data_IF_199413784762
#
_entry.id   IF_199413784762
#
_cell.length_a   1.000
_cell.length_b   1.000
_cell.length_c   1.000
_cell.angle_alpha   90.00
_cell.angle_beta   90.00
_cell.angle_gamma   90.00
#
_symmetry.space_group_name_H-M   'P 1'
#
loop_
_entity.id
_entity.type
_entity.pdbx_description
1 polymer ?
#
# COMPACT_ATOMS: atom_id res chain seq x y z
N UNK A 1 -18.15 -26.61 -13.82
CA UNK A 1 -17.35 -25.79 -12.60
C UNK A 1 -16.38 -25.17 -13.56
N UNK A 2 -16.30 -23.55 -12.89
CA UNK A 2 -15.10 -22.75 -13.35
C UNK A 2 -13.95 -22.84 -12.85
N UNK A 3 -13.31 -24.61 -13.34
CA UNK A 3 -11.22 -24.04 -12.94
C UNK A 3 -10.59 -23.28 -13.30
N UNK A 4 -10.14 -22.55 -12.10
CA UNK A 4 -9.49 -21.48 -12.17
C UNK A 4 -7.89 -22.04 -12.38
N UNK A 5 -7.29 -21.12 -13.20
CA UNK A 5 -5.89 -21.54 -12.91
C UNK A 5 -4.87 -21.43 -11.69
N UNK A 6 -4.30 -22.56 -11.27
CA UNK A 6 -3.62 -22.71 -9.82
C UNK A 6 -2.49 -22.41 -9.77
N UNK A 7 -2.04 -21.71 -10.30
CA UNK A 7 -0.97 -21.05 -10.53
C UNK A 7 -0.83 -19.34 -10.67
N UNK A 8 -0.44 -18.55 -10.19
CA UNK A 8 -0.02 -17.06 -10.09
C UNK A 8 0.27 -16.65 -11.58
N UNK A 9 -0.40 -15.76 -11.99
CA UNK A 9 0.13 -15.46 -13.40
C UNK A 9 1.15 -14.26 -13.43
N UNK A 10 1.96 -14.11 -14.31
CA UNK A 10 3.25 -13.24 -14.04
C UNK A 10 2.92 -11.58 -13.88
N UNK A 11 1.61 -11.57 -15.65
CA UNK A 11 1.08 -10.29 -15.72
C UNK A 11 0.57 -9.29 -14.80
N UNK A 12 0.86 -8.31 -14.06
CA UNK A 12 -0.18 -7.81 -12.98
C UNK A 12 -1.27 -7.45 -13.51
N UNK A 13 -1.96 -7.44 -14.64
CA UNK A 13 -3.24 -7.43 -14.60
C UNK A 13 -4.28 -8.54 -14.60
N UNK A 14 -3.38 -9.86 -15.17
CA UNK A 14 -4.38 -11.46 -14.61
C UNK A 14 -3.89 -11.74 -13.47
N UNK A 15 -3.03 -11.16 -12.55
CA UNK A 15 -2.82 -11.06 -11.12
C UNK A 15 -3.32 -10.76 -10.19
N UNK A 16 -4.48 -9.30 -10.79
CA UNK A 16 -5.32 -8.85 -10.28
C UNK A 16 -6.56 -9.36 -10.53
N UNK A 17 -7.15 -10.29 -11.56
CA UNK A 17 -8.18 -10.76 -11.86
C UNK A 17 -8.21 -12.60 -11.34
N UNK A 18 -6.80 -12.89 -10.85
CA UNK A 18 -6.60 -14.05 -10.33
C UNK A 18 -7.02 -14.31 -8.59
N UNK A 19 -6.28 -13.05 -8.17
CA UNK A 19 -7.12 -12.84 -6.53
C UNK A 19 -8.31 -12.30 -6.51
N UNK A 20 -9.08 -11.68 -7.14
CA UNK A 20 -10.33 -10.73 -7.56
C UNK A 20 -10.95 -12.41 -7.32
N UNK A 21 -10.44 -13.74 -8.54
CA UNK A 21 -11.40 -14.51 -8.52
C UNK A 21 -11.23 -15.37 -7.24
N UNK A 22 -10.48 -15.42 -6.07
CA UNK A 22 -9.90 -15.84 -5.11
C UNK A 22 -10.63 -15.47 -4.07
N UNK A 23 -11.12 -14.01 -4.16
CA UNK A 23 -12.03 -13.53 -3.01
C UNK A 23 -13.36 -14.11 -3.47
N UNK A 24 -13.73 -13.88 -4.58
CA UNK A 24 -15.34 -14.72 -5.16
C UNK A 24 -15.44 -16.31 -4.84
N UNK A 25 -13.93 -16.76 -4.66
CA UNK A 25 -14.65 -18.33 -4.07
C UNK A 25 -14.27 -18.31 -2.93
N UNK A 26 -14.32 -17.97 -1.94
CA UNK A 26 -14.15 -17.87 -0.68
C UNK A 26 -13.29 -17.56 0.35
N UNK A 27 -11.68 -17.71 -0.55
CA UNK A 27 -10.15 -18.12 -0.15
C UNK A 27 -9.65 -16.25 0.25
N UNK A 28 -10.13 -15.42 0.52
CA UNK A 28 -10.14 -14.07 0.96
C UNK A 28 -8.78 -13.83 1.71
N UNK A 29 -8.36 -14.42 2.13
CA UNK A 29 -6.93 -14.20 3.15
C UNK A 29 -5.67 -14.52 2.07
N UNK A 30 -5.72 -15.22 0.84
CA UNK A 30 -5.27 -14.84 0.17
C UNK A 30 -5.26 -13.92 -0.92
N UNK A 31 -6.70 -13.47 -1.07
CA UNK A 31 -7.03 -12.79 -2.49
C UNK A 31 -6.32 -11.22 -1.50
N UNK A 32 -6.53 -10.84 0.09
CA UNK A 32 -5.94 -9.90 0.36
C UNK A 32 -4.40 -9.67 0.74
N UNK A 33 -4.03 -11.04 1.29
CA UNK A 33 -2.23 -10.67 0.35
C UNK A 33 -1.72 -10.09 -0.88
N UNK A 34 -2.37 -10.59 -1.25
CA UNK A 34 -2.60 -10.79 -3.38
C UNK A 34 -2.43 -9.21 -3.81
N UNK A 35 -3.78 -8.90 -2.81
CA UNK A 35 -4.01 -7.53 -2.92
C UNK A 35 -2.97 -6.58 -2.02
N UNK A 36 -2.20 -6.84 -1.21
CA UNK A 36 -1.81 -5.82 -0.86
C UNK A 36 -0.13 -5.49 -1.61
N UNK A 37 0.13 -7.01 -1.72
CA UNK A 37 1.40 -7.14 -2.77
C UNK A 37 1.42 -6.26 -4.14
N UNK A 38 0.16 -6.58 -4.55
CA UNK A 38 -0.15 -5.60 -5.88
C UNK A 38 -0.45 -4.18 -5.67
N UNK A 39 -0.88 -3.48 -4.52
CA UNK A 39 -1.05 -2.48 -4.11
C UNK A 39 0.25 -1.42 -3.87
N UNK A 40 1.20 -2.19 -2.85
CA UNK A 40 2.92 -1.82 -2.83
C UNK A 40 3.08 -1.48 -4.30
N UNK A 41 3.13 -0.31 -4.72
CA UNK A 41 3.82 -0.30 -5.94
C UNK A 41 3.39 1.35 -6.37
N UNK A 42 4.53 2.13 -6.66
CA UNK A 42 4.80 3.50 -7.21
C UNK A 42 4.15 3.81 -8.72
N UNK A 43 3.50 2.84 -9.19
CA UNK A 43 3.07 2.92 -10.52
C UNK A 43 1.82 2.32 -10.71
N UNK A 44 1.26 3.79 -11.33
CA UNK A 44 -0.18 3.30 -12.08
C UNK A 44 -0.43 1.61 -12.65
N UNK A 45 -1.22 1.01 -11.75
CA UNK A 45 -1.92 -0.10 -12.16
C UNK A 45 -2.61 0.04 -13.27
N UNK A 46 -3.44 -1.30 -13.87
CA UNK A 46 -3.93 -1.53 -14.87
C UNK A 46 -4.98 -1.73 -13.97
N UNK A 47 -6.54 -1.12 -15.17
CA UNK A 47 -7.98 -0.98 -14.40
C UNK A 47 -8.01 -2.41 -14.31
N UNK A 48 -7.84 -3.62 -14.27
CA UNK A 48 -8.63 -4.84 -14.03
C UNK A 48 -8.18 -4.98 -12.93
N UNK A 49 -7.57 -4.28 -12.02
CA UNK A 49 -6.87 -4.39 -10.51
C UNK A 49 -8.09 -3.20 -9.56
N UNK A 50 -9.34 -2.92 -10.54
CA UNK A 50 -10.04 -1.76 -9.88
C UNK A 50 -10.88 -2.62 -8.81
N UNK A 51 -11.32 -3.87 -9.59
CA UNK A 51 -12.35 -4.53 -8.60
C UNK A 51 -11.85 -5.25 -7.42
N UNK A 52 -10.49 -5.47 -7.62
CA UNK A 52 -9.86 -6.16 -6.38
C UNK A 52 -9.73 -5.25 -5.49
N UNK A 53 -9.05 -3.92 -5.72
CA UNK A 53 -9.41 -2.77 -4.69
C UNK A 53 -10.26 -2.57 -4.02
N UNK A 54 -11.69 -2.15 -5.32
CA UNK A 54 -13.16 -2.15 -4.46
C UNK A 54 -13.38 -2.89 -3.67
N UNK A 55 -12.84 -3.94 -3.50
CA UNK A 55 -13.36 -5.51 -2.51
C UNK A 55 -12.55 -5.16 -1.59
N UNK A 56 -11.31 -5.15 -2.00
CA UNK A 56 -10.53 -4.81 -0.23
C UNK A 56 -10.87 -3.54 0.23
N UNK A 57 -11.22 -2.78 -0.16
CA UNK A 57 -11.80 -1.62 0.57
C UNK A 57 -12.85 -1.20 1.45
N UNK A 58 -13.30 -2.06 0.50
CA UNK A 58 -15.01 -2.02 0.96
C UNK A 58 -14.84 -3.41 2.40
N UNK A 59 -14.24 -4.35 2.32
CA UNK A 59 -13.86 -5.15 3.80
C UNK A 59 -12.41 -4.42 4.39
N UNK A 60 -12.87 -3.06 4.35
CA UNK A 60 -11.54 -2.49 5.69
C UNK A 60 -10.57 -2.68 5.56
N UNK A 61 -9.51 -3.20 4.80
CA UNK A 61 -8.39 -4.26 4.75
C UNK A 61 -7.29 -2.83 3.77
N UNK A 62 -7.53 -1.99 3.05
CA UNK A 62 -7.32 -1.26 2.89
C UNK A 62 -7.05 0.12 4.11
N UNK A 63 -6.24 0.15 4.34
CA UNK A 63 -6.04 0.94 5.01
C UNK A 63 -5.37 2.38 5.12
N UNK A 64 -5.42 3.79 6.04
CA UNK A 64 -4.73 5.10 5.44
C UNK A 64 -3.12 4.86 5.51
N UNK A 65 -2.55 3.72 6.11
CA UNK A 65 -1.39 3.77 6.37
C UNK A 65 -0.94 2.89 5.45
N UNK A 66 -1.35 1.85 4.57
CA UNK A 66 -0.81 1.35 3.08
C UNK A 66 -0.68 2.16 2.47
N UNK A 67 -2.12 3.40 2.07
CA UNK A 67 -2.23 4.38 1.43
C UNK A 67 -1.29 5.30 1.16
N UNK A 68 -0.79 5.43 2.72
CA UNK A 68 0.27 6.54 2.46
C UNK A 68 1.48 5.96 2.01
N UNK A 69 2.01 4.47 2.56
CA UNK A 69 2.69 3.49 2.14
C UNK A 69 3.25 3.72 0.50
N UNK A 70 1.76 3.34 -0.16
CA UNK A 70 1.53 3.75 -1.56
C UNK A 70 2.44 4.96 -2.20
N UNK A 71 1.66 6.11 -1.64
CA UNK A 71 1.99 7.48 -1.87
C UNK A 71 3.60 7.75 -1.57
N UNK A 72 4.30 7.22 -0.93
CA UNK A 72 5.42 7.52 -0.79
C UNK A 72 6.07 6.74 -2.07
N UNK A 73 6.05 5.81 -2.42
CA UNK A 73 6.59 4.96 -3.12
C UNK A 73 5.94 5.58 -4.53
N UNK A 74 5.09 5.97 -4.78
CA UNK A 74 4.61 7.22 -5.95
C UNK A 74 5.80 7.80 -6.23
N UNK A 75 5.89 8.82 -4.98
CA UNK A 75 6.49 9.96 -4.84
C UNK A 75 7.98 9.17 -5.55
N UNK A 76 8.51 8.52 -4.73
CA UNK A 76 9.73 7.87 -4.98
C UNK A 76 10.32 8.01 -6.98
N UNK A 77 8.95 7.62 -7.69
CA UNK A 77 9.00 7.10 -8.73
C UNK A 77 8.46 8.48 -10.02
N UNK A 78 8.08 9.70 -9.08
CA UNK A 78 7.70 10.66 -9.58
C UNK A 78 6.29 10.87 -10.10
N UNK A 79 5.54 9.81 -9.11
CA UNK A 79 3.98 9.70 -10.38
C UNK A 79 3.29 10.65 -9.73
N UNK A 80 3.55 12.09 -9.76
CA UNK A 80 2.59 12.74 -9.02
C UNK A 80 0.86 12.93 -9.27
N UNK A 81 0.80 12.20 -10.54
CA UNK A 81 -0.91 11.95 -10.31
C UNK A 81 -1.40 10.95 -9.38
N UNK A 82 -0.82 9.71 -9.32
CA UNK A 82 -1.18 8.66 -8.82
C UNK A 82 -0.85 9.30 -7.16
N UNK A 83 -0.06 10.25 -6.63
CA UNK A 83 0.02 10.69 -5.57
C UNK A 83 -1.53 11.59 -5.26
N UNK A 84 -1.75 12.79 -6.10
CA UNK A 84 -2.57 13.34 -6.00
C UNK A 84 -4.27 12.45 -5.70
N UNK A 85 -4.11 11.31 -6.83
CA UNK A 85 -5.31 10.13 -6.56
C UNK A 85 -5.51 10.00 -5.40
N UNK A 86 -4.15 9.48 -4.66
CA UNK A 86 -4.28 8.34 -3.42
C UNK A 86 -4.47 9.43 -2.26
N UNK A 87 -4.43 10.80 -2.15
CA UNK A 87 -4.25 11.68 -1.11
C UNK A 87 -5.74 12.26 -1.15
N UNK A 88 -6.56 12.35 -2.21
CA UNK A 88 -8.48 12.23 -2.09
C UNK A 88 -9.12 11.22 -1.92
N UNK A 89 -8.17 10.27 -1.27
CA UNK A 89 -9.12 8.69 -1.25
C UNK A 89 -8.86 8.56 0.38
N UNK A 90 -7.48 10.21 1.02
CA UNK A 90 -7.32 9.48 2.91
C UNK A 90 -8.56 10.07 2.83
N UNK A 91 -8.78 10.03 4.67
CA UNK A 91 -9.78 10.53 5.92
C UNK A 91 -8.61 11.86 5.78
N UNK A 92 -9.89 12.89 6.50
CA UNK A 92 -9.50 14.51 6.64
C UNK A 92 -7.97 14.30 7.84
N UNK A 93 -8.06 13.08 8.67
CA UNK A 93 -7.15 13.43 9.82
C UNK A 93 -5.68 12.59 9.14
N UNK A 94 -5.62 12.70 8.48
CA UNK A 94 -4.36 12.07 7.65
C UNK A 94 -4.10 12.90 6.02
N UNK A 95 -5.02 13.67 5.91
CA UNK A 95 -4.38 14.62 4.73
C UNK A 95 -3.93 15.68 5.52
N UNK A 96 -4.22 16.33 6.80
CA UNK A 96 -3.15 17.72 7.88
C UNK A 96 -1.76 16.70 6.98
N UNK A 97 -1.24 15.61 7.52
CA UNK A 97 0.32 15.00 6.82
C UNK A 97 0.39 15.09 5.59
N UNK A 98 -0.38 14.66 4.61
CA UNK A 98 -0.29 14.50 3.27
C UNK A 98 -0.19 16.02 3.11
N UNK A 99 -1.00 17.27 3.85
CA UNK A 99 -0.90 18.63 3.04
C UNK A 99 0.62 19.43 3.48
N UNK A 100 1.43 18.58 4.36
CA UNK A 100 2.69 19.02 4.70
C UNK A 100 3.63 17.93 3.58
N UNK A 101 3.31 17.41 2.81
CA UNK A 101 4.07 17.35 1.49
C UNK A 101 3.31 18.15 0.57
N UNK A 102 2.50 18.77 0.05
CA UNK A 102 1.57 19.31 -0.39
C UNK A 102 1.84 20.67 -0.38
N UNK A 103 1.87 21.17 0.70
CA UNK A 103 2.72 22.65 1.50
C UNK A 103 3.83 23.33 0.72
N UNK A 104 5.11 22.03 -0.06
CA UNK A 104 5.65 22.29 -0.77
C UNK A 104 4.87 22.43 -2.09
N UNK A 105 4.56 23.98 -2.38
CA UNK A 105 3.24 24.03 -3.39
C UNK A 105 3.79 24.05 -4.39
N UNK A 106 3.25 22.55 -5.60
CA UNK A 106 3.52 22.05 -6.44
C UNK A 106 4.31 21.03 -6.43
N UNK A 107 3.82 20.25 -6.67
CA UNK A 107 5.04 18.87 -6.67
C UNK A 107 4.93 19.37 -8.57
N UNK A 108 6.38 19.96 -9.14
CA UNK A 108 6.44 20.91 -10.38
C UNK A 108 5.77 19.27 -11.54
N UNK A 109 5.37 19.73 -13.02
CA UNK A 109 5.14 18.62 -13.61
C UNK A 109 6.54 17.71 -14.22
N UNK A 110 7.65 18.47 -13.50
CA UNK A 110 9.02 17.78 -13.34
C UNK A 110 9.85 17.37 -12.36
N UNK A 111 8.94 17.27 -11.52
CA UNK A 111 9.64 16.40 -10.03
C UNK A 111 10.67 15.70 -10.05
N UNK A 112 12.05 15.96 -10.40
CA UNK A 112 13.18 15.41 -10.25
C UNK A 112 13.27 14.84 -8.57
N UNK A 113 13.87 13.68 -8.60
CA UNK A 113 13.92 12.74 -7.66
C UNK A 113 15.22 13.33 -6.71
N UNK A 114 15.32 14.44 -5.51
CA UNK A 114 16.83 15.07 -5.19
C UNK A 114 17.91 13.94 -4.80
N UNK A 115 19.12 14.00 -5.76
CA UNK A 115 20.31 13.20 -5.61
C UNK A 115 20.72 12.92 -4.02
N UNK A 116 19.99 13.93 -3.13
CA UNK A 116 20.00 13.75 -1.48
C UNK A 116 19.67 12.29 -1.34
N UNK A 117 19.05 11.58 -1.36
CA UNK A 117 19.10 9.99 -0.78
C UNK A 117 20.08 9.11 -0.68
N UNK A 118 21.74 10.16 -0.18
CA UNK A 118 23.14 9.50 0.44
C UNK A 118 22.31 8.34 0.68
N UNK A 119 22.48 7.01 0.48
CA UNK A 119 22.21 5.49 1.15
C UNK A 119 23.47 5.93 2.66
N UNK A 120 23.46 7.13 3.54
CA UNK A 120 24.15 6.66 4.89
C UNK A 120 23.67 7.23 5.87
N UNK A 121 22.59 7.14 5.74
CA UNK A 121 22.39 7.20 7.41
C UNK A 121 20.83 6.31 8.02
N UNK A 122 21.28 4.78 7.71
CA UNK A 122 19.88 4.03 8.52
C UNK A 122 20.88 3.69 10.12
N UNK A 123 20.23 4.84 10.56
CA UNK A 123 20.58 4.79 12.65
C UNK A 123 19.35 3.85 12.85
N UNK A 124 20.34 2.39 13.60
CA UNK A 124 19.33 1.24 14.12
C UNK A 124 18.42 1.90 15.21
N UNK A 125 17.46 1.90 14.73
CA UNK A 125 15.87 1.89 16.19
C UNK A 125 16.16 1.03 17.09
N UNK A 126 16.89 1.69 18.35
CA UNK A 126 17.02 1.49 19.30
C UNK A 126 15.95 0.89 20.05
N UNK A 127 14.82 0.03 19.95
CA UNK A 127 13.67 0.03 20.89
C UNK A 127 14.15 0.66 22.42
N UNK A 128 13.10 0.83 22.82
CA UNK A 128 12.94 1.01 24.39
C UNK A 128 12.22 0.01 25.53
N UNK A 129 13.00 -0.44 26.21
CA UNK A 129 13.06 -1.44 27.17
C UNK A 129 11.73 -1.27 28.00
N UNK A 130 10.15 -1.57 27.61
CA UNK A 130 9.31 -0.99 28.39
C UNK A 130 8.53 -2.55 28.19
N UNK A 131 8.68 -3.91 28.68
CA UNK A 131 7.92 -4.97 28.62
C UNK A 131 7.99 -5.85 29.94
N UNK A 132 8.05 -5.48 30.91
CA UNK A 132 8.28 -6.71 32.33
C UNK A 132 7.41 -7.72 32.04
N UNK A 133 7.31 -9.02 31.95
CA UNK A 133 5.95 -10.23 31.93
C UNK A 133 6.25 -9.80 33.68
N UNK A 134 4.96 -9.84 34.35
CA UNK A 134 4.38 -10.04 35.52
C UNK A 134 4.35 -11.87 35.46
N UNK A 135 5.30 -12.49 36.12
CA UNK A 135 5.28 -14.13 36.03
C UNK A 135 4.41 -14.05 37.64
N UNK A 136 3.19 -14.38 37.62
CA UNK A 136 2.31 -15.17 38.22
C UNK A 136 2.69 -16.77 38.58
N UNK A 137 3.40 -16.82 39.70
CA UNK A 137 3.10 -18.41 39.77
C UNK A 137 3.17 -18.33 41.72
N UNK A 138 1.83 -19.22 41.41
CA UNK A 138 1.41 -19.69 42.92
C UNK A 138 2.07 -21.14 43.34
N UNK A 139 2.77 -21.01 43.95
CA UNK A 139 2.26 -22.25 45.34
C UNK A 139 2.28 -21.69 46.60
#
# INVERSE_FOLDING_TARGET
MLAFSPQEPKPVAARCNFYYAKWATGDQQAAWAGADDIWMSGKTLPGSCDKLFSVWQAAGKQTPLNTLARMKLALKEGNSGLVNYLYRQLPSDYQTMGMRWYGCKTIPPRWKPSPVASARQILPVRLPPSYSPVLLVRT
#
